data_IF_633034769772
#
_entry.id   IF_633034769772
#
_cell.length_a   1.000
_cell.length_b   1.000
_cell.length_c   1.000
_cell.angle_alpha   90.00
_cell.angle_beta   90.00
_cell.angle_gamma   90.00
#
_symmetry.space_group_name_H-M   'P 1'
#
loop_
_entity.id
_entity.type
_entity.pdbx_description
1 polymer ?
#
# COMPACT_ATOMS: atom_id res chain seq x y z
N UNK A 1 10.38 20.38 8.73
CA UNK A 1 10.40 19.13 8.03
C UNK A 1 9.73 18.16 7.47
N UNK A 2 8.96 17.96 6.69
CA UNK A 2 7.80 16.69 6.47
C UNK A 2 8.84 15.84 5.78
N UNK A 3 8.48 14.51 6.26
CA UNK A 3 9.54 12.76 6.03
C UNK A 3 8.77 12.85 4.80
N UNK A 4 7.48 12.19 4.64
CA UNK A 4 6.93 11.88 3.78
C UNK A 4 5.17 12.22 4.28
N UNK A 5 4.46 12.02 2.75
CA UNK A 5 3.03 12.20 3.23
C UNK A 5 1.89 10.93 2.64
N UNK A 6 1.16 10.99 3.62
CA UNK A 6 0.35 9.61 3.45
C UNK A 6 -0.98 9.83 3.60
N UNK A 7 -1.61 8.68 2.94
CA UNK A 7 -3.45 9.08 2.91
C UNK A 7 -3.57 7.68 3.27
N UNK A 8 -4.70 7.30 3.77
CA UNK A 8 -5.61 6.12 4.17
C UNK A 8 -6.87 6.19 4.30
N UNK A 9 -7.61 5.44 4.10
CA UNK A 9 -8.87 4.66 4.44
C UNK A 9 -9.13 3.54 4.99
N UNK A 10 -10.10 3.25 5.94
CA UNK A 10 -10.44 2.28 6.11
C UNK A 10 -12.04 2.00 6.13
N UNK A 11 -12.46 0.47 5.90
CA UNK A 11 -13.53 0.32 4.92
C UNK A 11 -13.77 -1.27 5.98
N UNK A 12 -14.90 -1.84 6.38
CA UNK A 12 -15.61 -2.49 6.56
C UNK A 12 -15.87 -3.83 5.99
N UNK A 13 -15.39 -5.08 5.82
CA UNK A 13 -15.11 -6.07 5.26
C UNK A 13 -16.17 -6.90 5.69
N UNK A 14 -17.48 -7.11 4.77
CA UNK A 14 -18.61 -8.35 5.35
C UNK A 14 -18.22 -9.49 4.36
N UNK A 15 -18.03 -10.41 4.92
CA UNK A 15 -17.46 -11.70 4.34
C UNK A 15 -19.28 -12.44 3.73
N UNK A 16 -18.82 -12.60 2.53
CA UNK A 16 -20.21 -13.00 1.37
C UNK A 16 -19.75 -14.90 2.12
N UNK A 17 -20.47 -15.20 3.03
CA UNK A 17 -21.15 -16.27 3.05
C UNK A 17 -19.79 -16.93 3.89
N UNK A 18 -20.60 -18.58 4.59
CA UNK A 18 -19.94 -19.60 5.61
C UNK A 18 -19.18 -19.90 5.00
N UNK A 19 -18.13 -20.59 3.71
CA UNK A 19 -17.77 -21.20 2.68
C UNK A 19 -16.30 -19.97 2.37
N UNK A 20 -16.05 -18.85 3.39
CA UNK A 20 -14.97 -17.88 2.61
C UNK A 20 -14.15 -18.00 0.86
N UNK A 21 -15.07 -18.07 0.40
CA UNK A 21 -14.94 -18.70 -1.02
C UNK A 21 -14.86 -16.95 -1.95
N UNK A 22 -15.67 -15.94 -1.50
CA UNK A 22 -15.86 -14.65 -1.73
C UNK A 22 -15.76 -13.61 -0.92
N UNK A 23 -14.86 -12.50 -0.57
CA UNK A 23 -15.64 -11.78 0.34
C UNK A 23 -16.06 -10.52 -0.79
N UNK A 24 -17.12 -10.04 -0.47
CA UNK A 24 -17.92 -9.49 -1.32
C UNK A 24 -17.51 -7.35 -0.60
N UNK A 25 -16.26 -6.91 -1.08
CA UNK A 25 -15.94 -5.51 -0.60
C UNK A 25 -17.35 -4.77 -1.35
N UNK A 26 -18.12 -4.79 -0.88
CA UNK A 26 -19.13 -3.55 -0.92
C UNK A 26 -18.32 -2.45 -0.60
N UNK A 27 -17.80 -1.90 0.25
CA UNK A 27 -17.59 -0.83 0.71
C UNK A 27 -16.87 0.24 0.22
N UNK A 28 -16.72 -0.07 -1.28
CA UNK A 28 -16.45 1.49 -1.93
C UNK A 28 -16.49 1.27 -3.67
N UNK A 29 -17.71 0.52 -4.09
CA UNK A 29 -17.93 0.89 -5.41
C UNK A 29 -17.14 0.54 -6.07
N UNK A 30 -16.40 -0.54 -6.34
CA UNK A 30 -15.67 -0.72 -6.96
C UNK A 30 -15.30 -2.34 -7.22
N UNK A 31 -15.74 -2.67 -7.97
CA UNK A 31 -15.90 -4.32 -8.59
C UNK A 31 -14.49 -4.61 -9.11
N UNK A 32 -14.08 -4.05 -10.20
CA UNK A 32 -12.50 -3.87 -10.06
C UNK A 32 -11.28 -4.25 -8.92
N UNK A 33 -11.61 -4.03 -7.83
CA UNK A 33 -10.33 -3.73 -6.70
C UNK A 33 -9.94 -5.23 -6.06
N UNK A 34 -11.26 -6.34 -6.08
CA UNK A 34 -11.28 -7.70 -5.42
C UNK A 34 -11.54 -8.65 -6.43
N UNK A 35 -11.58 -8.58 -8.07
CA UNK A 35 -10.57 -9.75 -8.57
C UNK A 35 -9.56 -10.29 -8.27
N UNK A 36 -9.10 -10.81 -7.59
CA UNK A 36 -8.02 -11.26 -6.99
C UNK A 36 -7.85 -12.82 -6.18
N UNK A 37 -8.18 -13.64 -6.43
CA UNK A 37 -8.46 -15.04 -5.80
C UNK A 37 -7.72 -14.86 -4.20
N UNK A 38 -6.50 -14.65 -4.93
CA UNK A 38 -5.28 -15.04 -4.27
C UNK A 38 -5.08 -13.99 -2.94
N UNK A 39 -5.77 -12.28 -3.19
CA UNK A 39 -5.64 -11.68 -2.17
C UNK A 39 -7.05 -12.15 -1.44
N UNK A 40 -7.74 -12.37 -1.43
CA UNK A 40 -9.42 -12.64 -1.00
C UNK A 40 -8.81 -13.89 0.19
N UNK A 41 -8.22 -14.86 -0.06
CA UNK A 41 -7.94 -15.77 0.91
C UNK A 41 -6.93 -15.28 1.92
N UNK A 42 -6.06 -14.44 1.53
CA UNK A 42 -5.51 -13.28 2.45
C UNK A 42 -6.06 -12.64 3.30
N UNK A 43 -6.97 -11.81 2.72
CA UNK A 43 -8.31 -11.36 3.45
C UNK A 43 -9.48 -12.54 4.08
N UNK A 44 -9.47 -13.43 3.76
CA UNK A 44 -10.20 -13.99 4.56
C UNK A 44 -10.99 -14.18 5.89
N UNK A 45 -10.21 -13.99 6.59
CA UNK A 45 -10.44 -13.84 8.08
C UNK A 45 -10.68 -12.22 8.75
N UNK A 46 -10.30 -11.07 7.65
CA UNK A 46 -10.03 -9.66 7.91
C UNK A 46 -11.83 -9.52 7.99
N UNK A 47 -12.02 -8.25 8.96
CA UNK A 47 -13.92 -7.32 9.51
C UNK A 47 -13.42 -6.15 8.80
N UNK A 48 -11.83 -5.80 9.12
CA UNK A 48 -11.61 -4.38 8.11
C UNK A 48 -10.74 -4.56 7.25
N UNK A 49 -10.89 -3.42 6.37
CA UNK A 49 -9.89 -3.23 5.39
C UNK A 49 -8.96 -1.80 5.48
N UNK A 50 -7.84 -1.60 5.43
CA UNK A 50 -6.59 -0.44 5.08
C UNK A 50 -6.59 -0.44 3.79
N UNK A 51 -7.21 0.94 3.03
CA UNK A 51 -6.23 1.26 1.73
C UNK A 51 -5.15 2.10 2.24
N UNK A 52 -4.05 2.26 1.45
CA UNK A 52 -3.21 3.40 2.60
C UNK A 52 -1.93 3.90 0.86
N UNK A 53 -1.84 4.58 0.47
CA UNK A 53 -0.86 5.44 -0.37
C UNK A 53 -0.28 6.53 0.49
N UNK A 54 1.21 6.25 -0.01
CA UNK A 54 2.62 6.81 0.65
C UNK A 54 3.84 7.66 -0.20
N UNK A 55 3.88 9.04 0.23
CA UNK A 55 5.18 9.89 -0.59
C UNK A 55 6.24 9.91 -0.14
N UNK A 56 7.09 10.05 -0.80
CA UNK A 56 8.49 10.98 -0.62
C UNK A 56 8.30 12.05 -0.85
N UNK A 57 7.71 12.24 -1.93
CA UNK A 57 7.48 13.81 -3.03
C UNK A 57 8.36 13.48 -3.70
N UNK A 58 8.27 14.52 -4.58
CA UNK A 58 9.14 15.43 -5.91
C UNK A 58 10.13 14.98 -6.15
N UNK A 59 10.89 15.41 -4.49
CA UNK A 59 11.99 16.13 -4.16
C UNK A 59 12.92 14.95 -4.45
N UNK A 60 12.95 13.76 -4.29
CA UNK A 60 13.72 12.47 -4.80
C UNK A 60 13.57 12.40 -6.17
N UNK A 61 12.42 12.62 -6.91
CA UNK A 61 12.32 12.59 -8.63
C UNK A 61 13.53 13.58 -9.00
N UNK A 62 13.42 15.00 -8.33
CA UNK A 62 14.21 16.06 -8.60
C UNK A 62 15.79 15.53 -8.23
N UNK A 63 15.68 14.99 -7.34
CA UNK A 63 17.11 14.59 -6.92
C UNK A 63 18.15 13.69 -7.57
N UNK A 64 17.13 12.76 -8.02
CA UNK A 64 17.64 11.73 -8.98
C UNK A 64 18.06 11.93 -10.16
N UNK A 65 17.12 12.85 -10.85
CA UNK A 65 17.19 13.86 -12.00
C UNK A 65 18.73 14.47 -12.33
N UNK A 66 19.20 15.30 -11.17
CA UNK A 66 19.99 15.89 -11.48
C UNK A 66 21.60 15.17 -10.78
N UNK A 67 21.49 14.47 -10.31
CA UNK A 67 22.84 13.25 -10.20
C UNK A 67 22.65 12.34 -11.41
N UNK A 68 21.70 12.20 -12.39
CA UNK A 68 22.05 11.67 -13.46
C UNK A 68 22.28 12.95 -14.65
N UNK A 69 21.32 14.20 -14.64
CA UNK A 69 22.24 14.97 -15.51
C UNK A 69 23.67 15.31 -15.60
N UNK A 70 24.21 15.34 -13.82
CA UNK A 70 25.29 15.30 -13.55
C UNK A 70 26.29 14.18 -13.95
N UNK A 71 25.94 13.17 -14.23
CA UNK A 71 26.08 11.84 -15.12
C UNK A 71 26.97 11.43 -13.84
N UNK A 72 26.43 10.93 -12.28
CA UNK A 72 26.76 10.70 -11.23
C UNK A 72 25.70 8.80 -11.10
N UNK A 73 26.17 7.82 -11.88
CA UNK A 73 25.33 7.06 -12.27
C UNK A 73 25.18 6.46 -10.39
N UNK A 74 26.25 6.46 -9.88
CA UNK A 74 26.68 5.46 -8.51
C UNK A 74 25.95 6.40 -7.27
N UNK A 75 25.63 7.01 -7.33
CA UNK A 75 25.09 8.17 -6.45
C UNK A 75 23.88 8.08 -6.76
N UNK A 76 23.70 7.97 -8.10
CA UNK A 76 21.60 8.20 -8.22
C UNK A 76 21.16 6.40 -8.11
N UNK A 77 22.06 5.56 -8.00
CA UNK A 77 21.62 4.33 -7.56
C UNK A 77 21.74 4.15 -6.22
N UNK A 78 23.04 4.56 -5.02
CA UNK A 78 22.77 4.76 -4.04
C UNK A 78 21.17 5.60 -3.66
N UNK A 79 21.28 6.90 -3.85
CA UNK A 79 19.94 7.54 -3.04
C UNK A 79 18.40 7.14 -4.17
N UNK A 80 18.62 6.17 -5.22
CA UNK A 80 17.38 5.05 -5.34
C UNK A 80 16.84 4.32 -4.10
N UNK A 81 17.99 3.57 -4.05
CA UNK A 81 17.71 2.25 -3.19
C UNK A 81 17.95 2.85 -1.74
N UNK A 82 17.72 3.91 -1.12
CA UNK A 82 17.66 4.67 -0.08
C UNK A 82 16.31 4.75 -0.04
N UNK A 83 15.57 5.71 -1.56
CA UNK A 83 14.63 6.11 -0.99
C UNK A 83 12.92 4.95 -1.75
N UNK A 84 13.90 3.80 -1.88
CA UNK A 84 12.90 2.37 -1.89
C UNK A 84 12.81 2.17 -0.63
N UNK A 85 14.30 1.88 0.62
CA UNK A 85 13.52 1.76 1.84
C UNK A 85 13.15 2.42 2.56
N UNK A 86 13.20 3.72 2.52
CA UNK A 86 12.36 4.66 3.16
C UNK A 86 11.16 5.01 2.99
N UNK A 87 10.64 4.26 1.40
CA UNK A 87 9.41 4.41 1.11
C UNK A 87 8.44 3.24 1.85
N UNK A 88 9.02 1.92 1.96
CA UNK A 88 8.65 0.93 2.24
C UNK A 88 8.57 1.49 3.82
N UNK A 89 9.28 1.52 4.44
CA UNK A 89 9.44 2.12 5.83
C UNK A 89 8.38 3.13 6.40
N UNK A 90 7.97 4.04 5.49
CA UNK A 90 7.00 5.17 5.82
C UNK A 90 5.96 4.68 5.28
N UNK A 91 5.74 3.35 4.95
CA UNK A 91 3.97 3.52 4.56
C UNK A 91 4.31 1.87 6.02
N UNK A 92 5.23 1.36 6.25
CA UNK A 92 4.97 0.98 7.84
C UNK A 92 4.58 1.95 9.04
N UNK A 93 5.28 2.42 8.23
CA UNK A 93 4.73 3.55 9.97
C UNK A 93 3.11 4.09 9.83
N UNK A 94 3.00 4.15 8.80
CA UNK A 94 1.16 4.14 8.49
C UNK A 94 0.45 2.88 9.32
N UNK A 95 1.11 1.69 8.78
CA UNK A 95 0.63 0.37 9.16
C UNK A 95 0.02 0.43 10.38
N UNK A 96 1.64 1.01 11.42
CA UNK A 96 1.57 0.53 12.61
C UNK A 96 0.54 1.45 13.16
N UNK A 97 0.57 2.93 12.55
CA UNK A 97 -0.41 3.39 13.21
C UNK A 97 -1.99 3.31 13.10
N UNK A 98 -2.22 2.46 12.23
CA UNK A 98 -3.63 1.82 11.83
C UNK A 98 -3.87 0.34 12.70
N UNK A 99 -3.25 -0.03 13.09
CA UNK A 99 -2.61 -1.38 13.75
C UNK A 99 -3.39 -0.59 15.32
N UNK A 100 -2.71 0.24 15.62
CA UNK A 100 -2.38 0.88 16.94
C UNK A 100 -4.31 0.86 17.38
N UNK A 101 -4.41 1.29 16.36
CA UNK A 101 -6.02 1.85 16.47
C UNK A 101 -7.20 0.88 16.38
N UNK A 102 -7.05 -0.25 15.21
CA UNK A 102 -7.86 -1.49 15.55
C UNK A 102 -7.61 -2.41 16.82
N UNK A 103 -6.70 -2.66 16.94
CA UNK A 103 -6.12 -3.13 18.68
C UNK A 103 -6.74 -3.07 19.38
N UNK A 104 -7.29 -2.19 19.32
CA UNK A 104 -8.40 -1.23 20.74
C UNK A 104 -9.90 -2.31 20.47
N UNK A 105 -9.96 -2.89 19.51
CA UNK A 105 -11.13 -3.72 18.87
C UNK A 105 -10.77 -5.18 18.47
N UNK A 106 -9.77 -5.29 19.26
CA UNK A 106 -8.92 -6.70 19.35
C UNK A 106 -8.69 -7.30 18.06
N UNK A 107 -8.48 -6.53 16.75
CA UNK A 107 -8.18 -6.75 15.71
C UNK A 107 -6.64 -7.11 15.64
N UNK A 108 -5.95 -7.77 14.96
CA UNK A 108 -5.04 -8.05 14.42
C UNK A 108 -4.81 -8.16 12.85
N UNK A 109 -3.53 -7.31 12.43
CA UNK A 109 -3.18 -7.35 11.25
C UNK A 109 -2.64 -8.62 10.31
N UNK A 110 -2.88 -8.53 8.63
CA UNK A 110 -2.37 -9.17 7.42
C UNK A 110 -1.32 -8.80 7.08
N UNK A 111 -0.37 -8.93 6.88
CA UNK A 111 0.86 -7.95 5.45
C UNK A 111 0.02 -6.91 4.57
N UNK A 112 0.68 -6.22 4.09
CA UNK A 112 0.10 -4.64 3.05
C UNK A 112 0.41 -5.81 1.98
N UNK A 113 -0.71 -6.12 1.44
CA UNK A 113 -0.40 -5.92 -0.28
C UNK A 113 -0.40 -5.24 -1.21
N UNK A 114 0.35 -5.49 -2.60
CA UNK A 114 0.38 -4.27 -3.48
C UNK A 114 -0.11 -4.79 -4.70
N UNK A 115 -0.94 -4.30 -5.97
CA UNK A 115 -1.63 -4.46 -6.95
C UNK A 115 -0.36 -5.23 -7.95
N UNK A 116 -0.09 -5.72 -8.74
CA UNK A 116 0.65 -6.13 -10.01
C UNK A 116 1.30 -7.77 -9.26
N UNK A 117 0.90 -8.26 -8.29
CA UNK A 117 1.68 -9.43 -7.48
C UNK A 117 0.44 -10.38 -7.86
N UNK A 118 0.98 -11.99 -8.28
CA UNK A 118 0.06 -12.86 -8.24
C UNK A 118 -1.43 -12.64 -9.66
N UNK A 119 -2.63 -12.97 -9.12
CA UNK A 119 -3.78 -12.65 -9.86
C UNK A 119 -4.36 -10.89 -9.58
N UNK A 120 -3.54 -10.57 -8.37
CA UNK A 120 -3.79 -9.12 -8.63
C UNK A 120 -3.41 -8.08 -9.16
N UNK A 121 -4.45 -7.72 -10.39
CA UNK A 121 -4.14 -6.69 -11.34
C UNK A 121 -3.62 -5.87 -11.18
N UNK A 122 -2.19 -4.82 -11.80
CA UNK A 122 -1.74 -3.77 -11.23
C UNK A 122 -2.83 -2.25 -11.83
N UNK A 123 -3.66 -2.63 -12.53
CA UNK A 123 -4.79 -1.54 -12.70
C UNK A 123 -5.63 -0.95 -10.63
N UNK A 124 -6.02 -1.93 -10.09
CA UNK A 124 -6.06 -1.98 -9.18
C UNK A 124 -5.47 -0.68 -8.50
N UNK A 125 -3.98 -0.59 -8.58
CA UNK A 125 -3.43 0.61 -8.08
C UNK A 125 -4.01 1.99 -8.37
N UNK A 126 -5.41 2.37 -9.62
CA UNK A 126 -5.75 3.53 -9.62
C UNK A 126 -6.75 3.69 -8.68
N UNK A 127 -7.73 2.45 -7.98
CA UNK A 127 -8.51 2.53 -7.67
C UNK A 127 -8.35 2.81 -6.10
N UNK A 128 -7.14 2.01 -5.68
CA UNK A 128 -6.78 2.62 -4.44
C UNK A 128 -6.46 3.92 -4.27
N UNK A 129 -5.54 4.28 -4.87
CA UNK A 129 -5.30 6.12 -5.15
C UNK A 129 -6.82 7.09 -4.87
N UNK A 130 -7.69 6.58 -5.91
CA UNK A 130 -8.87 7.08 -5.83
C UNK A 130 -9.78 6.96 -4.18
N UNK A 131 -9.41 6.33 -3.40
CA UNK A 131 -10.44 5.60 -2.46
C UNK A 131 -9.48 6.39 -1.66
N UNK A 132 -8.15 6.57 -1.32
CA UNK A 132 -7.80 7.10 -0.18
C UNK A 132 -7.20 8.90 -0.65
N UNK A 133 -8.18 9.08 -1.84
CA UNK A 133 -7.72 10.43 -2.30
C UNK A 133 -5.90 10.78 -2.55
N UNK A 134 -5.62 9.98 -2.77
CA UNK A 134 -4.34 9.94 -3.03
C UNK A 134 -3.69 11.55 -3.73
N UNK A 135 -4.40 12.11 -4.71
CA UNK A 135 -4.03 13.44 -5.16
C UNK A 135 -3.78 14.21 -4.41
N UNK A 136 -4.61 14.03 -2.75
CA UNK A 136 -4.50 15.28 -2.21
C UNK A 136 -3.03 15.22 -1.44
N UNK A 137 -2.30 14.35 -1.58
CA UNK A 137 -0.76 13.66 -1.11
C UNK A 137 0.40 14.24 -2.41
N UNK A 138 -0.14 14.85 -3.49
CA UNK A 138 0.38 14.78 -4.26
C UNK A 138 0.53 13.78 -5.43
N UNK A 139 0.33 12.40 -4.92
CA UNK A 139 0.41 10.70 -5.77
C UNK A 139 -0.56 10.87 -6.98
N UNK A 140 -0.15 10.63 -7.95
CA UNK A 140 -0.77 10.38 -9.73
C UNK A 140 -0.33 9.37 -10.22
N UNK A 141 -1.42 8.58 -10.75
CA UNK A 141 -1.25 7.18 -11.36
C UNK A 141 -1.15 7.52 -13.09
N UNK A 142 -0.37 7.20 -13.84
CA UNK A 142 0.33 7.18 -15.22
C UNK A 142 -0.51 6.24 -16.08
N UNK A 143 -0.86 6.20 -17.34
CA UNK A 143 -1.29 5.25 -18.06
C UNK A 143 -1.05 3.85 -18.06
N UNK A 144 0.41 4.02 -18.00
CA UNK A 144 1.19 2.78 -17.42
C UNK A 144 1.01 1.95 -15.95
N UNK A 145 -0.24 2.52 -15.39
CA UNK A 145 -0.36 2.51 -13.83
C UNK A 145 0.42 2.67 -12.40
N UNK A 146 1.67 3.31 -12.94
CA UNK A 146 2.90 3.48 -12.33
C UNK A 146 2.71 5.08 -11.34
N UNK A 147 2.56 5.05 -10.07
CA UNK A 147 2.75 6.13 -9.25
C UNK A 147 3.80 7.13 -9.44
N UNK A 148 3.68 8.60 -9.70
CA UNK A 148 3.98 9.68 -9.74
C UNK A 148 3.59 10.51 -8.50
N UNK A 149 5.20 11.07 -7.28
CA UNK A 149 6.37 10.78 -7.48
C UNK A 149 7.09 9.50 -7.87
N UNK A 150 7.70 8.44 -8.39
CA UNK A 150 8.47 7.47 -8.01
C UNK A 150 8.93 7.12 -6.86
N UNK A 151 9.01 7.41 -5.94
CA UNK A 151 9.11 7.15 -4.43
C UNK A 151 7.58 7.28 -3.72
N UNK A 152 6.80 6.33 -4.30
CA UNK A 152 5.59 5.79 -3.70
C UNK A 152 5.04 4.93 -3.48
N UNK A 153 4.04 3.93 -2.75
CA UNK A 153 3.77 2.91 -2.61
C UNK A 153 2.32 3.53 -2.19
N UNK A 154 1.57 2.56 -2.94
CA UNK A 154 -0.05 1.80 -2.65
C UNK A 154 -0.30 0.46 -1.80
N UNK A 155 -1.08 0.32 -0.89
CA UNK A 155 -1.36 -0.86 -0.79
C UNK A 155 -2.89 -1.05 0.36
N UNK A 156 -2.81 -2.19 0.36
CA UNK A 156 -3.97 -2.51 1.78
C UNK A 156 -3.36 -3.59 2.64
N UNK A 157 -4.01 -3.61 3.58
CA UNK A 157 -4.01 -4.53 5.05
C UNK A 157 -5.36 -5.03 5.89
N UNK A 158 -5.47 -6.44 5.74
CA UNK A 158 -6.76 -6.73 6.34
C UNK A 158 -6.56 -6.99 7.79
N UNK A 159 -7.40 -6.97 8.46
CA UNK A 159 -7.96 -6.28 10.08
C UNK A 159 -8.63 -7.82 10.31
N UNK A 160 -8.39 -8.53 11.16
CA UNK A 160 -9.40 -9.54 11.96
C UNK A 160 -8.60 -10.26 13.00
N UNK A 161 -9.39 -11.08 13.93
CA UNK A 161 -9.50 -11.93 14.84
C UNK A 161 -8.10 -12.63 14.57
N UNK A 162 -8.32 -13.15 13.73
CA UNK A 162 -7.23 -14.71 13.53
C UNK A 162 -5.93 -14.06 12.71
N UNK A 163 -6.08 -12.68 12.13
CA UNK A 163 -5.25 -12.27 11.03
C UNK A 163 -3.73 -12.85 11.55
N UNK A 164 -2.76 -13.83 10.28
CA UNK A 164 -1.47 -14.13 10.74
C UNK A 164 -0.58 -13.07 10.48
N UNK A 165 -0.24 -12.20 11.77
CA UNK A 165 0.67 -11.39 11.99
C UNK A 165 1.89 -11.51 11.41
N UNK A 166 2.41 -10.30 10.35
CA UNK A 166 3.71 -10.90 9.84
C UNK A 166 4.99 -11.39 10.56
N UNK A 167 5.33 -12.45 10.52
CA UNK A 167 6.80 -12.57 11.19
C UNK A 167 7.75 -11.26 10.89
N UNK A 168 8.45 -10.72 11.82
CA UNK A 168 9.52 -10.09 11.43
C UNK A 168 10.56 -10.49 10.53
N UNK A 169 10.94 -10.74 8.93
CA UNK A 169 11.73 -10.98 8.51
C UNK A 169 12.75 -9.98 8.70
N UNK A 170 14.10 -9.86 9.71
CA UNK A 170 14.71 -9.06 9.81
C UNK A 170 15.15 -9.35 8.13
N UNK A 171 15.78 -8.01 7.59
CA UNK A 171 16.95 -7.54 6.76
C UNK A 171 17.23 -8.52 6.10
N UNK A 172 16.64 -8.62 4.39
CA UNK A 172 17.05 -9.16 3.42
C UNK A 172 18.09 -8.34 2.95
N UNK A 173 19.38 -8.67 3.25
CA UNK A 173 20.39 -7.85 2.48
C UNK A 173 20.65 -7.74 1.14
#
# INVERSE_FOLDING_TARGET
>A
MRTFAAAFRTAPLTPTNRDHSEPALIAAGTDTLLNAPSLLKILGGAREIAFLAVTLGEIWDTALDQLAAANEPAEAWFLDAIGTAMTDRAARIVEDRIAIDMARDGLTRTRRHRPGYGDWRLEAQGDICRIVAAERIGIRVNEAFALLPRKSVTGIVGFGEDAEEPAENSGGA
#
